data_IF_094675771623
#
_entry.id   IF_094675771623
#
_cell.length_a   1.000
_cell.length_b   1.000
_cell.length_c   1.000
_cell.angle_alpha   90.00
_cell.angle_beta   90.00
_cell.angle_gamma   90.00
#
_symmetry.space_group_name_H-M   'P 1'
#
loop_
_entity.id
_entity.type
_entity.pdbx_description
1 polymer ?
#
# COMPACT_ATOMS: atom_id res chain seq x y z
N UNK A 1 -1.52 -10.28 14.40
CA UNK A 1 -1.09 -9.77 15.37
C UNK A 1 -1.77 -9.30 16.85
N UNK A 2 -2.74 -10.09 16.30
CA UNK A 2 -3.97 -9.53 17.85
C UNK A 2 -3.80 -8.29 18.28
N UNK A 3 -3.44 -7.60 17.39
CA UNK A 3 -3.51 -5.87 17.58
C UNK A 3 -5.52 -5.68 17.75
N UNK A 4 -5.18 -3.95 18.71
CA UNK A 4 -6.84 -4.09 19.01
C UNK A 4 -7.68 -3.52 18.22
N UNK A 5 -6.91 -2.13 17.24
CA UNK A 5 -7.14 -1.60 15.85
C UNK A 5 -5.82 -1.08 15.39
N UNK A 6 -5.59 -0.71 14.08
CA UNK A 6 -5.13 0.38 13.53
C UNK A 6 -5.14 1.25 12.87
N UNK A 7 -4.30 2.10 13.19
CA UNK A 7 -3.92 3.41 12.02
C UNK A 7 -2.99 3.27 10.99
N UNK A 8 -3.79 3.53 9.54
CA UNK A 8 -3.06 3.84 8.22
C UNK A 8 -2.97 5.56 8.66
N UNK A 9 -2.03 5.85 8.03
CA UNK A 9 -1.55 6.93 7.73
C UNK A 9 -1.11 7.46 5.99
N UNK A 10 -2.32 7.89 5.41
CA UNK A 10 -2.32 8.09 3.85
C UNK A 10 -2.95 9.14 3.05
N UNK A 11 -2.61 9.70 2.55
CA UNK A 11 -3.30 10.91 1.71
C UNK A 11 -4.15 10.10 0.30
N UNK A 12 -3.80 8.62 0.34
CA UNK A 12 -4.14 7.92 -1.22
C UNK A 12 -3.44 8.65 -2.07
N UNK A 13 -4.30 8.98 -2.66
CA UNK A 13 -3.69 9.85 -4.60
C UNK A 13 -3.77 11.05 -4.19
N UNK A 14 -3.86 11.90 -3.24
CA UNK A 14 -4.43 13.29 -3.18
C UNK A 14 -2.44 13.66 -3.33
N UNK A 15 -2.53 14.95 -3.45
CA UNK A 15 -1.52 15.82 -3.43
C UNK A 15 -0.51 15.84 -2.33
N UNK A 16 1.04 15.99 -2.50
CA UNK A 16 1.99 15.45 -1.06
C UNK A 16 1.30 16.52 0.10
N UNK A 17 0.78 18.08 -0.09
CA UNK A 17 0.31 18.87 1.20
C UNK A 17 -0.81 18.02 1.97
N UNK A 18 -1.38 16.80 0.93
CA UNK A 18 -2.25 16.25 2.06
C UNK A 18 -1.97 15.01 2.91
N UNK A 19 -3.06 14.63 4.17
CA UNK A 19 -2.48 13.58 4.41
C UNK A 19 -4.08 13.52 5.63
N UNK A 20 -3.88 11.99 6.04
CA UNK A 20 -5.20 11.46 6.62
C UNK A 20 -4.78 10.15 7.45
N UNK A 21 -5.47 9.82 8.04
CA UNK A 21 -6.10 8.57 8.80
C UNK A 21 -7.04 7.89 8.60
N UNK A 22 -7.14 6.27 8.39
CA UNK A 22 -7.73 5.31 8.30
C UNK A 22 -7.63 4.32 9.45
N UNK A 23 -8.76 4.11 10.17
CA UNK A 23 -8.96 4.06 11.74
C UNK A 23 -9.16 1.90 11.13
N UNK A 24 -9.16 1.20 12.08
CA UNK A 24 -9.29 -0.25 11.53
C UNK A 24 -9.37 -0.80 13.02
N UNK A 25 -10.43 -1.53 12.87
CA UNK A 25 -10.71 -2.37 13.92
C UNK A 25 -9.78 -3.32 13.92
N UNK A 26 -10.30 -4.28 16.00
CA UNK A 26 -9.01 -5.70 15.52
C UNK A 26 -9.06 -6.76 14.71
N UNK A 27 -10.28 -6.49 13.71
CA UNK A 27 -10.82 -7.19 12.59
C UNK A 27 -9.95 -7.22 11.45
N UNK A 28 -9.18 -5.60 11.24
CA UNK A 28 -8.22 -5.78 10.45
C UNK A 28 -8.80 -4.98 9.27
N UNK A 29 -10.38 -4.63 9.78
CA UNK A 29 -11.27 -3.43 8.54
C UNK A 29 -11.76 -2.01 8.75
N UNK A 30 -11.75 -1.63 8.24
CA UNK A 30 -12.06 -0.23 8.60
C UNK A 30 -13.51 0.13 8.78
N UNK A 31 -12.76 0.92 10.69
CA UNK A 31 -13.89 1.03 11.35
C UNK A 31 -15.36 1.99 10.41
N UNK A 32 -16.66 1.15 10.97
CA UNK A 32 -17.87 2.08 10.31
C UNK A 32 -17.87 4.02 11.23
N UNK A 33 -18.42 4.31 10.19
CA UNK A 33 -18.87 5.68 10.22
C UNK A 33 -19.19 5.93 12.21
N UNK A 34 -19.88 5.13 12.48
CA UNK A 34 -20.49 5.61 13.52
C UNK A 34 -19.04 5.06 14.70
N UNK A 35 -18.39 4.54 14.74
CA UNK A 35 -17.30 4.28 15.46
C UNK A 35 -16.20 5.85 15.05
N UNK A 36 -16.08 5.77 14.00
CA UNK A 36 -14.87 7.03 13.81
C UNK A 36 -15.75 8.34 14.28
N UNK A 37 -17.03 8.48 14.39
CA UNK A 37 -17.56 9.96 15.12
C UNK A 37 -17.50 9.63 16.54
N UNK A 38 -17.35 8.48 16.91
CA UNK A 38 -17.21 8.04 18.83
C UNK A 38 -15.38 8.24 18.90
N UNK A 39 -14.60 8.09 17.99
CA UNK A 39 -13.59 8.30 17.96
C UNK A 39 -13.07 9.94 18.28
N UNK A 40 -13.68 10.27 17.30
CA UNK A 40 -14.01 12.11 16.95
C UNK A 40 -14.21 12.73 17.79
N UNK A 41 -15.23 12.15 18.69
CA UNK A 41 -15.82 13.00 19.68
C UNK A 41 -14.98 12.93 21.12
N UNK A 42 -14.57 11.82 21.13
CA UNK A 42 -13.55 11.66 22.24
C UNK A 42 -11.76 12.31 22.00
N UNK A 43 -11.71 12.41 21.01
CA UNK A 43 -10.35 13.14 20.44
C UNK A 43 -10.67 14.96 20.44
N UNK A 44 -11.65 14.87 19.89
CA UNK A 44 -12.54 16.88 20.59
C UNK A 44 -12.69 17.35 21.84
N UNK A 45 -12.85 15.96 22.71
CA UNK A 45 -13.28 16.31 24.28
C UNK A 45 -11.84 16.39 25.26
N UNK A 46 -10.63 15.75 24.27
CA UNK A 46 -9.16 15.74 24.93
C UNK A 46 -9.06 14.53 26.37
N UNK A 47 -10.56 13.52 26.22
CA UNK A 47 -10.64 12.91 27.50
C UNK A 47 -9.58 11.63 27.14
N UNK A 48 -8.71 12.06 27.67
CA UNK A 48 -7.20 10.45 27.26
C UNK A 48 -7.08 9.82 28.34
N UNK A 49 -7.30 8.68 28.37
CA UNK A 49 -6.63 8.18 29.79
C UNK A 49 -5.09 7.41 29.64
N UNK A 50 -4.59 8.37 30.61
CA UNK A 50 -2.73 8.55 30.66
C UNK A 50 -2.71 6.66 31.53
N UNK A 51 -1.46 6.64 31.00
CA UNK A 51 -0.91 5.35 32.45
C UNK A 51 -0.09 6.12 32.96
N UNK A 52 0.79 5.28 33.90
CA UNK A 52 2.05 5.49 35.08
C UNK A 52 2.99 5.16 33.76
N UNK A 53 4.35 5.53 34.28
CA UNK A 53 4.76 4.89 33.59
C UNK A 53 5.47 3.63 33.73
N UNK A 54 5.34 2.90 34.42
CA UNK A 54 5.43 1.26 35.03
C UNK A 54 4.00 0.46 33.79
N UNK A 55 3.14 1.08 33.20
CA UNK A 55 2.39 0.69 32.32
C UNK A 55 2.55 1.32 30.87
N UNK A 56 3.50 1.57 30.84
CA UNK A 56 4.10 2.56 29.27
C UNK A 56 4.52 0.79 28.27
N UNK A 57 3.21 0.70 27.11
CA UNK A 57 3.58 -0.43 26.32
C UNK A 57 5.30 -0.24 25.83
N UNK A 58 5.60 -1.09 24.99
CA UNK A 58 6.81 -0.84 24.10
C UNK A 58 6.37 -0.95 22.39
N UNK A 59 7.15 -0.32 22.39
CA UNK A 59 6.88 -0.14 20.28
C UNK A 59 7.81 -1.37 19.77
N UNK A 60 7.15 -2.27 18.80
CA UNK A 60 7.91 -3.30 18.16
C UNK A 60 7.60 -2.95 16.67
N UNK A 61 8.73 -3.59 15.72
CA UNK A 61 8.84 -2.97 14.40
C UNK A 61 8.23 -4.35 13.93
N UNK A 62 7.50 -4.80 12.71
CA UNK A 62 7.33 -5.97 12.49
C UNK A 62 7.51 -5.85 11.04
N UNK A 63 8.78 -6.84 10.32
CA UNK A 63 9.36 -6.38 9.16
C UNK A 63 8.39 -6.85 7.95
N UNK A 64 8.23 -8.36 8.55
CA UNK A 64 7.37 -9.30 7.61
C UNK A 64 5.91 -8.69 7.23
N UNK A 65 5.53 -7.75 6.59
CA UNK A 65 4.00 -7.57 6.28
C UNK A 65 3.43 -8.51 5.27
N UNK A 66 4.62 -8.71 4.17
CA UNK A 66 3.94 -10.00 2.83
C UNK A 66 3.72 -10.76 3.01
N UNK A 67 4.69 -11.83 4.08
CA UNK A 67 4.69 -13.37 3.78
C UNK A 67 3.22 -14.16 3.70
N UNK A 68 1.90 -13.43 5.18
CA UNK A 68 0.48 -13.95 5.41
C UNK A 68 -0.37 -13.97 4.32
N UNK A 69 -0.02 -12.19 3.74
CA UNK A 69 -0.63 -11.89 2.72
C UNK A 69 -0.63 -12.49 1.24
N UNK A 70 0.93 -12.92 0.64
CA UNK A 70 1.25 -13.94 -0.10
C UNK A 70 0.46 -15.02 0.09
N UNK A 71 0.49 -15.82 1.17
CA UNK A 71 0.07 -17.06 1.44
C UNK A 71 -1.64 -17.40 0.86
N UNK A 72 -2.29 -16.18 1.19
CA UNK A 72 -3.79 -15.97 0.94
C UNK A 72 -4.09 -15.82 -0.75
N UNK A 73 -3.04 -14.93 -1.27
CA UNK A 73 -3.21 -14.71 -2.65
C UNK A 73 -2.97 -15.93 -3.36
N UNK A 74 -2.16 -16.81 -2.68
CA UNK A 74 -1.66 -17.87 -3.62
C UNK A 74 -2.77 -19.42 -3.65
N UNK A 75 -3.91 -18.98 -3.00
CA UNK A 75 -4.91 -19.59 -2.62
C UNK A 75 -5.87 -19.26 -3.82
N UNK A 76 -5.95 -17.94 -4.39
CA UNK A 76 -7.13 -17.26 -5.46
C UNK A 76 -6.16 -17.18 -6.78
N UNK A 77 -4.83 -17.27 -6.71
CA UNK A 77 -4.53 -16.97 -8.11
C UNK A 77 -3.74 -18.10 -8.77
N UNK A 78 -4.07 -18.91 -9.93
CA UNK A 78 -3.27 -19.55 -10.77
C UNK A 78 -1.79 -18.78 -10.45
N UNK A 79 -0.83 -19.08 -9.84
CA UNK A 79 0.82 -18.64 -10.13
C UNK A 79 1.38 -19.14 -11.07
N UNK A 80 1.39 -20.79 -11.15
CA UNK A 80 2.03 -21.57 -12.21
C UNK A 80 1.41 -21.58 -13.56
N UNK A 81 -0.25 -20.81 -13.76
CA UNK A 81 0.25 -20.36 -15.17
C UNK A 81 0.67 -18.77 -14.85
N UNK A 82 0.88 -18.21 -13.92
CA UNK A 82 1.27 -16.88 -14.37
C UNK A 82 2.43 -17.08 -14.86
N UNK A 83 3.50 -17.93 -13.94
CA UNK A 83 4.67 -18.15 -14.01
C UNK A 83 5.30 -18.79 -15.59
N UNK A 84 4.58 -19.66 -16.17
CA UNK A 84 4.25 -20.16 -17.29
C UNK A 84 4.34 -18.91 -18.24
N UNK A 85 3.85 -17.93 -18.48
CA UNK A 85 3.77 -17.30 -19.40
C UNK A 85 4.81 -16.06 -19.39
N UNK A 86 5.74 -15.87 -18.54
CA UNK A 86 7.24 -15.21 -18.29
C UNK A 86 6.78 -13.76 -19.17
N UNK A 87 5.25 -13.13 -18.40
CA UNK A 87 5.37 -11.96 -18.25
C UNK A 87 5.96 -10.81 -18.36
N UNK A 88 6.23 -10.18 -19.30
CA UNK A 88 7.45 -8.43 -19.42
C UNK A 88 6.34 -7.45 -18.36
N UNK A 89 6.55 -6.98 -17.44
CA UNK A 89 5.89 -5.92 -16.79
C UNK A 89 6.49 -4.61 -16.85
N UNK A 90 5.93 -3.72 -16.86
CA UNK A 90 5.68 -2.79 -16.37
C UNK A 90 5.70 -1.89 -15.07
N UNK A 91 6.42 -2.16 -14.03
CA UNK A 91 5.46 -1.19 -12.52
C UNK A 91 5.71 0.04 -12.51
N UNK A 92 4.63 1.44 -12.51
CA UNK A 92 4.89 2.51 -11.87
C UNK A 92 4.70 2.28 -10.82
N UNK A 93 5.25 2.91 -10.01
CA UNK A 93 5.32 2.82 -8.75
C UNK A 93 5.06 4.41 -7.90
N UNK A 94 5.57 5.03 -9.25
CA UNK A 94 5.59 6.29 -9.02
C UNK A 94 6.23 7.12 -7.78
N UNK A 95 7.42 6.34 -6.74
CA UNK A 95 8.18 6.88 -5.41
C UNK A 95 7.01 6.49 -4.43
N UNK A 96 5.56 5.44 -4.77
CA UNK A 96 5.11 5.48 -3.28
C UNK A 96 5.22 4.43 -2.63
N UNK A 97 4.20 3.60 -1.46
CA UNK A 97 4.37 2.67 -0.62
C UNK A 97 4.35 1.83 -0.90
N UNK A 98 4.00 1.37 -2.20
CA UNK A 98 3.67 0.34 -2.64
C UNK A 98 4.71 -0.63 -3.80
N UNK A 99 6.09 0.49 -3.70
CA UNK A 99 7.36 0.00 -5.12
C UNK A 99 7.72 -1.35 -4.44
N UNK A 100 8.10 -1.35 -2.99
CA UNK A 100 8.50 -2.94 -2.88
C UNK A 100 7.75 -4.02 -2.57
N UNK A 101 6.57 -4.01 -2.33
CA UNK A 101 5.74 -5.05 -2.20
C UNK A 101 5.14 -5.33 -3.60
N UNK A 102 5.02 -4.59 -4.27
CA UNK A 102 4.18 -5.47 -5.80
C UNK A 102 5.53 -6.13 -6.28
N UNK A 103 6.61 -5.13 -6.55
CA UNK A 103 7.83 -5.84 -7.56
C UNK A 103 8.01 -7.04 -7.10
N UNK A 104 7.84 -7.23 -5.04
CA UNK A 104 8.47 -8.72 -4.75
C UNK A 104 7.66 -9.57 -5.66
N UNK A 105 6.07 -9.21 -5.13
CA UNK A 105 4.70 -9.87 -5.63
C UNK A 105 5.34 -10.25 -7.35
N UNK A 106 5.60 -9.28 -8.19
CA UNK A 106 5.85 -9.90 -9.38
C UNK A 106 6.50 -10.83 -9.60
N UNK A 107 8.14 -10.66 -9.48
CA UNK A 107 9.23 -11.30 -9.39
C UNK A 107 8.75 -12.93 -8.64
N UNK A 108 7.94 -12.90 -7.99
CA UNK A 108 7.67 -14.02 -7.26
C UNK A 108 6.50 -14.95 -8.10
N UNK A 109 5.81 -14.28 -8.78
CA UNK A 109 5.10 -14.56 -9.66
C UNK A 109 5.67 -14.71 -11.05
N UNK A 110 7.13 -15.03 -11.43
CA UNK A 110 8.07 -14.94 -12.52
C UNK A 110 7.76 -14.25 -13.40
N UNK A 111 7.84 -12.53 -13.24
CA UNK A 111 7.48 -11.93 -14.22
C UNK A 111 8.75 -11.22 -14.19
N UNK A 112 9.03 -10.50 -15.64
CA UNK A 112 10.28 -9.50 -15.79
C UNK A 112 9.77 -8.38 -15.68
N UNK A 113 10.63 -8.03 -14.27
CA UNK A 113 9.79 -6.32 -13.94
C UNK A 113 10.63 -5.46 -14.17
N UNK A 114 10.28 -4.30 -14.83
CA UNK A 114 10.70 -2.81 -15.09
C UNK A 114 9.73 -2.32 -14.09
N UNK A 115 10.74 -1.35 -13.52
CA UNK A 115 10.11 -0.36 -12.39
C UNK A 115 10.05 0.68 -12.61
N UNK A 116 9.50 1.96 -12.45
CA UNK A 116 9.19 3.13 -12.89
C UNK A 116 9.24 3.60 -11.04
N UNK A 117 9.68 4.92 -10.68
CA UNK A 117 9.96 5.36 -9.04
C UNK A 117 9.70 4.18 -8.34
N UNK A 118 10.84 3.78 -8.13
CA UNK A 118 11.11 2.12 -7.25
C UNK A 118 11.42 2.80 -5.90
N UNK A 119 11.94 3.29 -5.60
CA UNK A 119 12.19 3.78 -4.05
C UNK A 119 10.55 5.16 -3.83
N UNK A 120 10.37 3.88 -2.25
CA UNK A 120 9.29 4.96 -2.01
C UNK A 120 9.75 6.04 -1.15
N UNK A 121 10.22 7.21 -1.42
CA UNK A 121 10.98 8.24 -0.89
C UNK A 121 9.77 9.08 -1.03
N UNK A 122 8.33 9.28 -1.19
CA UNK A 122 7.75 10.06 -2.04
C UNK A 122 7.73 11.45 -3.13
N UNK A 123 8.71 10.79 -3.68
CA UNK A 123 8.75 12.18 -4.51
C UNK A 123 8.31 11.86 -6.25
N UNK A 124 7.26 12.24 -5.82
CA UNK A 124 6.75 11.46 -7.53
C UNK A 124 6.93 11.89 -8.39
N UNK A 125 6.92 11.39 -9.58
CA UNK A 125 7.24 11.99 -10.84
C UNK A 125 6.24 12.34 -11.94
N UNK A 126 5.20 11.83 -11.04
CA UNK A 126 4.29 12.53 -12.18
C UNK A 126 2.89 12.77 -11.05
N UNK A 127 1.68 13.29 -10.51
CA UNK A 127 0.55 13.38 -10.23
C UNK A 127 -0.34 12.18 -9.79
N UNK A 128 -0.50 11.67 -8.67
CA UNK A 128 -0.67 10.39 -8.10
C UNK A 128 -1.77 9.63 -8.45
N UNK A 129 -2.75 11.34 -8.88
CA UNK A 129 -4.08 10.64 -9.30
C UNK A 129 -3.83 9.82 -10.82
N UNK A 130 -4.44 8.78 -11.06
CA UNK A 130 -4.57 7.77 -12.07
C UNK A 130 -5.45 8.20 -13.28
N UNK A 131 -5.36 9.42 -13.54
CA UNK A 131 -5.85 9.91 -14.78
C UNK A 131 -5.08 9.61 -16.52
N UNK A 132 -5.79 9.59 -17.20
CA UNK A 132 -4.97 9.56 -18.90
C UNK A 132 -4.28 10.72 -18.90
N UNK A 133 -4.30 11.93 -18.69
CA UNK A 133 -3.25 12.70 -18.68
C UNK A 133 -2.05 12.14 -18.09
N UNK A 134 -2.10 12.23 -16.47
CA UNK A 134 -1.01 12.06 -15.30
C UNK A 134 -0.13 10.60 -15.78
N UNK A 135 -0.92 9.52 -16.66
CA UNK A 135 -0.19 8.30 -17.12
C UNK A 135 0.18 7.99 -17.86
N UNK A 136 0.32 9.37 -19.26
CA UNK A 136 0.64 9.26 -20.74
C UNK A 136 2.27 8.85 -20.77
N UNK A 137 3.07 9.51 -20.17
CA UNK A 137 4.65 9.02 -20.12
C UNK A 137 4.50 7.46 -19.96
N UNK A 138 3.64 6.94 -18.59
CA UNK A 138 3.85 5.44 -18.39
C UNK A 138 3.36 4.66 -19.51
N UNK A 139 2.15 5.29 -20.40
CA UNK A 139 1.52 4.43 -21.79
C UNK A 139 3.00 4.62 -23.05
N UNK A 140 3.56 5.12 -22.50
CA UNK A 140 4.51 5.61 -24.10
C UNK A 140 5.57 4.34 -23.92
N UNK A 141 6.33 4.47 -21.78
CA UNK A 141 7.09 3.33 -21.42
C UNK A 141 6.70 1.73 -21.99
N UNK A 142 5.35 1.86 -21.90
CA UNK A 142 4.45 0.27 -21.88
C UNK A 142 5.19 -0.44 -23.16
N UNK A 143 4.75 0.96 -24.24
CA UNK A 143 4.79 0.72 -25.59
C UNK A 143 6.13 0.21 -26.07
N UNK A 144 7.36 1.16 -25.73
CA UNK A 144 8.76 1.44 -25.89
C UNK A 144 9.24 -0.07 -25.36
N UNK A 145 8.98 -0.47 -24.44
CA UNK A 145 9.75 -1.46 -23.20
C UNK A 145 8.87 -2.91 -24.10
N UNK A 146 8.06 -2.76 -24.96
CA UNK A 146 7.28 -4.24 -25.71
C UNK A 146 6.35 -4.88 -24.57
N UNK A 147 6.00 -3.72 -23.12
CA UNK A 147 5.33 -5.10 -22.07
C UNK A 147 4.13 -5.54 -22.18
N UNK A 148 4.59 -6.74 -21.59
CA UNK A 148 2.73 -7.02 -21.89
C UNK A 148 2.10 -6.99 -20.91
N UNK A 149 1.99 -6.18 -19.68
CA UNK A 149 1.42 -5.36 -18.81
C UNK A 149 2.20 -4.06 -18.13
N UNK A 150 1.07 -3.03 -18.57
CA UNK A 150 1.39 -1.90 -17.32
C UNK A 150 0.80 -2.00 -15.63
N UNK A 151 1.14 -1.58 -14.97
CA UNK A 151 0.81 -1.49 -13.56
C UNK A 151 0.96 -0.66 -12.85
N UNK A 152 0.11 0.52 -12.62
CA UNK A 152 0.01 1.75 -12.13
C UNK A 152 -0.02 1.83 -10.58
N UNK A 153 0.38 1.97 -9.35
CA UNK A 153 0.44 2.42 -8.37
C UNK A 153 0.18 3.82 -7.61
#
# INVERSE_FOLDING_TARGET
HHAAGGVQISASHNPPEYNGFKLFSELGRVIPAEQGLKVLDRYRKGNLAWVTHESIGHMVTISDTYTAHWQLLQQIVDVQLIRKKRLTVLLDANHGSGSKLARRMLEELGCRVKILGGEPNGRFEHPPEPTEENLRSVFDAVKNLKADVGICQ
#
